data_IF_320908274506
#
_entry.id   IF_320908274506
#
_cell.length_a   1.000
_cell.length_b   1.000
_cell.length_c   1.000
_cell.angle_alpha   90.00
_cell.angle_beta   90.00
_cell.angle_gamma   90.00
#
_symmetry.space_group_name_H-M   'P 1'
#
loop_
_entity.id
_entity.type
_entity.pdbx_description
1 polymer ?
#
# COMPACT_ATOMS: atom_id res chain seq x y z
N UNK A 1 -0.72 -7.25 -14.26
CA UNK A 1 -1.50 -7.11 -12.38
C UNK A 1 -0.37 -6.08 -12.20
N UNK A 2 -0.57 -4.63 -11.75
CA UNK A 2 0.63 -3.75 -11.15
C UNK A 2 1.05 -4.74 -9.85
N UNK A 3 2.17 -4.43 -9.77
CA UNK A 3 3.22 -5.34 -8.63
C UNK A 3 3.90 -4.14 -7.63
N UNK A 4 2.88 -3.20 -7.86
CA UNK A 4 3.49 -1.79 -6.61
C UNK A 4 2.84 -1.26 -6.03
N UNK A 5 3.65 -1.09 -4.74
CA UNK A 5 3.20 -0.59 -3.25
C UNK A 5 3.43 0.74 -3.39
N UNK A 6 2.59 1.29 -3.11
CA UNK A 6 3.25 3.17 -2.78
C UNK A 6 2.95 3.60 -0.82
N UNK A 7 4.18 3.96 -0.75
CA UNK A 7 4.39 4.22 0.70
C UNK A 7 4.49 5.82 0.56
N UNK A 8 3.41 6.82 1.49
CA UNK A 8 3.98 8.29 1.85
C UNK A 8 3.41 8.52 3.06
N UNK A 9 4.15 9.57 3.54
CA UNK A 9 4.63 10.00 4.84
C UNK A 9 5.85 9.81 5.57
N UNK A 10 6.29 9.28 4.46
CA UNK A 10 7.76 8.54 4.56
C UNK A 10 8.94 9.70 4.14
N UNK A 11 10.16 10.27 5.12
CA UNK A 11 11.27 11.36 4.81
C UNK A 11 11.62 10.80 3.50
N UNK A 12 12.30 11.67 2.76
CA UNK A 12 13.24 11.22 1.71
C UNK A 12 14.70 10.96 2.48
N UNK A 13 14.81 9.37 2.43
CA UNK A 13 16.62 9.54 2.84
C UNK A 13 17.57 9.42 1.48
N UNK A 14 18.59 8.97 2.06
CA UNK A 14 19.77 8.77 0.58
C UNK A 14 19.87 8.01 -0.17
N UNK A 15 18.53 7.40 -0.90
CA UNK A 15 18.20 6.74 -1.90
C UNK A 15 17.19 5.84 -1.75
N UNK A 16 16.20 5.97 -2.97
CA UNK A 16 14.83 5.24 -2.69
C UNK A 16 15.17 3.38 -2.32
N UNK A 17 16.07 2.95 -2.67
CA UNK A 17 16.21 1.21 -2.23
C UNK A 17 16.79 1.53 -1.30
N UNK A 18 17.45 2.18 -0.01
CA UNK A 18 17.71 2.68 1.40
C UNK A 18 16.98 2.59 1.75
N UNK A 19 15.59 3.57 1.10
CA UNK A 19 14.80 3.84 1.94
C UNK A 19 13.54 2.57 2.38
N UNK A 20 13.68 2.15 1.29
CA UNK A 20 12.62 0.31 0.75
C UNK A 20 13.48 -0.42 1.77
N UNK A 21 14.83 -0.49 1.87
CA UNK A 21 15.41 -1.10 2.40
C UNK A 21 15.17 -1.18 3.95
N UNK A 22 15.37 0.26 4.53
CA UNK A 22 15.50 0.40 5.90
C UNK A 22 13.61 -0.04 6.38
N UNK A 23 12.54 -0.17 5.74
CA UNK A 23 11.52 -0.11 5.75
C UNK A 23 11.24 -2.06 5.91
N UNK A 24 11.76 -2.42 4.75
CA UNK A 24 11.56 -4.24 5.01
C UNK A 24 12.13 -4.66 6.16
N UNK A 25 13.62 -4.06 6.41
CA UNK A 25 13.74 -4.68 8.10
C UNK A 25 12.77 -4.06 9.45
N UNK A 26 12.51 -2.98 9.18
CA UNK A 26 11.40 -2.32 10.14
C UNK A 26 10.19 -3.45 10.23
N UNK A 27 9.63 -3.53 9.10
CA UNK A 27 8.85 -4.94 9.00
C UNK A 27 8.99 -6.66 9.10
N UNK A 28 10.69 -7.09 9.66
CA UNK A 28 11.10 -7.91 9.52
C UNK A 28 11.18 -8.57 8.36
N UNK A 29 11.69 -7.93 7.47
CA UNK A 29 12.21 -9.02 5.54
C UNK A 29 13.62 -9.11 6.31
N UNK A 30 14.22 -10.98 5.99
CA UNK A 30 15.38 -11.38 5.62
C UNK A 30 15.95 -10.90 4.19
N UNK A 31 15.10 -11.30 3.20
CA UNK A 31 15.43 -10.71 2.20
C UNK A 31 14.10 -10.01 1.31
N UNK A 32 14.81 -9.12 0.73
CA UNK A 32 13.95 -8.07 -0.22
C UNK A 32 12.68 -8.13 -0.92
N UNK A 33 11.22 -8.12 -0.59
CA UNK A 33 10.59 -8.82 -1.34
C UNK A 33 10.13 -7.81 -2.61
N UNK A 34 11.30 -7.09 -2.80
CA UNK A 34 10.83 -5.95 -4.27
C UNK A 34 12.45 -6.15 -5.17
N UNK A 35 12.30 -5.92 -6.03
CA UNK A 35 12.84 -5.71 -7.34
C UNK A 35 13.50 -4.78 -7.83
N UNK A 36 12.57 -2.97 -7.27
CA UNK A 36 13.32 -1.87 -7.50
C UNK A 36 12.35 -0.73 -6.76
N UNK A 37 13.08 0.29 -6.42
CA UNK A 37 12.45 1.58 -5.87
C UNK A 37 12.86 2.92 -6.48
N UNK A 38 11.95 3.57 -6.58
CA UNK A 38 11.65 5.01 -7.04
C UNK A 38 11.05 5.88 -6.21
N UNK A 39 11.31 7.39 -6.06
CA UNK A 39 9.92 8.20 -5.80
C UNK A 39 9.06 9.10 -6.72
N UNK A 40 8.09 8.88 -6.47
CA UNK A 40 7.03 9.70 -7.33
C UNK A 40 5.98 10.71 -6.63
N UNK A 41 6.29 11.62 -7.51
CA UNK A 41 5.55 13.11 -6.98
C UNK A 41 6.51 14.28 -7.43
N UNK A 42 5.60 15.14 -8.13
CA UNK A 42 6.31 16.05 -8.58
C UNK A 42 6.19 17.66 -7.87
N UNK A 43 5.39 17.45 -6.84
CA UNK A 43 5.12 18.61 -6.13
C UNK A 43 6.38 18.47 -4.50
N UNK A 44 6.70 19.54 -4.34
CA UNK A 44 8.66 19.51 -3.59
C UNK A 44 7.84 20.13 -2.48
N UNK A 45 6.94 20.69 -2.19
CA UNK A 45 6.28 20.94 -0.76
C UNK A 45 5.71 19.95 -0.34
N UNK A 46 5.65 18.66 -0.89
CA UNK A 46 5.29 17.71 -0.18
C UNK A 46 6.22 16.21 -0.48
N UNK A 47 6.14 15.60 1.09
CA UNK A 47 7.40 14.45 1.00
C UNK A 47 6.56 13.25 -0.80
N UNK A 48 7.57 12.92 -1.48
CA UNK A 48 7.31 12.17 -2.38
C UNK A 48 7.12 10.83 -1.99
N UNK A 49 6.21 10.20 -2.50
CA UNK A 49 5.85 8.74 -2.23
C UNK A 49 7.07 7.61 -2.66
N UNK A 50 7.43 6.51 -1.99
CA UNK A 50 8.09 5.87 -2.40
C UNK A 50 7.29 4.79 -2.87
N UNK A 51 7.59 4.58 -4.30
CA UNK A 51 7.22 3.41 -4.67
C UNK A 51 8.20 2.08 -4.73
N UNK A 52 7.75 0.88 -4.20
CA UNK A 52 8.10 -0.45 -4.52
C UNK A 52 7.87 -1.06 -5.78
N UNK A 53 8.89 -1.66 -6.50
CA UNK A 53 8.00 -2.68 -7.94
C UNK A 53 8.60 -3.88 -6.89
N UNK A 54 7.32 -4.87 -6.38
CA UNK A 54 7.44 -6.48 -5.60
C UNK A 54 7.69 -7.30 -6.66
N UNK A 55 8.53 -8.25 -6.35
CA UNK A 55 8.86 -9.54 -6.88
C UNK A 55 7.65 -10.25 -7.62
N UNK A 56 6.61 -10.30 -6.85
CA UNK A 56 5.39 -10.97 -7.46
C UNK A 56 4.29 -10.73 -6.78
N UNK A 57 3.32 -11.21 -7.36
CA UNK A 57 1.51 -10.94 -6.64
C UNK A 57 1.51 -11.55 -4.99
N UNK A 58 2.50 -12.19 -4.83
CA UNK A 58 2.56 -12.96 -3.66
C UNK A 58 3.07 -12.32 -2.46
N UNK A 59 4.35 -11.85 -2.95
CA UNK A 59 4.99 -10.36 -1.80
C UNK A 59 4.46 -9.41 -1.98
N UNK A 60 3.51 -8.88 -2.79
CA UNK A 60 2.98 -7.69 -3.32
C UNK A 60 1.38 -7.68 -1.72
N UNK A 61 0.94 -9.02 -2.00
CA UNK A 61 -0.65 -9.37 -1.13
C UNK A 61 0.38 -9.09 0.37
N UNK A 62 1.26 -10.36 0.66
CA UNK A 62 1.77 -10.13 2.09
C UNK A 62 2.51 -8.71 2.49
N UNK A 63 3.17 -8.29 1.69
CA UNK A 63 3.60 -6.80 2.16
C UNK A 63 2.39 -5.49 2.63
N UNK A 64 1.46 -6.00 1.80
CA UNK A 64 0.24 -4.75 2.27
C UNK A 64 -0.71 -5.37 3.36
N UNK A 65 -0.36 -6.51 4.06
CA UNK A 65 -0.37 -7.08 5.05
C UNK A 65 -0.15 -6.37 6.55
N UNK A 66 0.77 -5.32 6.40
CA UNK A 66 1.95 -4.75 7.44
C UNK A 66 1.26 -3.36 7.11
N UNK A 67 0.52 -3.22 5.97
CA UNK A 67 -0.62 -1.63 6.29
C UNK A 67 -0.39 -1.25 8.24
N UNK A 68 -1.00 -2.07 8.87
CA UNK A 68 -1.20 -1.62 10.15
C UNK A 68 0.33 -0.92 11.15
N UNK A 69 0.88 -1.92 10.24
CA UNK A 69 2.79 -1.93 11.14
C UNK A 69 3.11 -0.36 11.23
N UNK A 70 2.86 -0.22 9.98
CA UNK A 70 3.76 0.96 9.13
C UNK A 70 2.82 2.37 9.66
N UNK A 71 1.93 2.41 10.30
CA UNK A 71 0.82 3.29 10.61
C UNK A 71 1.70 3.41 11.91
N UNK A 72 2.21 2.20 12.89
CA UNK A 72 2.68 2.39 14.26
C UNK A 72 4.31 2.52 14.26
N UNK A 73 4.84 3.06 13.39
CA UNK A 73 6.24 3.26 13.38
C UNK A 73 6.56 4.41 13.65
N UNK A 74 8.10 4.56 14.43
CA UNK A 74 8.11 5.63 15.37
C UNK A 74 8.80 6.50 14.13
N UNK A 75 8.73 8.09 14.24
CA UNK A 75 8.91 9.17 13.45
C UNK A 75 7.86 9.45 12.50
N UNK A 76 6.62 9.05 12.76
CA UNK A 76 5.18 9.31 11.71
C UNK A 76 4.42 8.34 11.09
N UNK A 77 3.12 8.89 11.03
CA UNK A 77 2.17 8.15 10.41
C UNK A 77 2.64 8.06 8.82
N UNK A 78 3.14 6.34 8.63
CA UNK A 78 3.47 5.71 7.34
C UNK A 78 1.80 5.16 6.74
N UNK A 79 1.78 5.45 5.43
CA UNK A 79 0.55 4.86 4.61
C UNK A 79 0.83 4.18 3.52
N UNK A 80 0.07 3.03 3.68
CA UNK A 80 0.52 1.96 2.51
C UNK A 80 -0.56 1.86 1.51
N UNK A 81 -0.55 1.80 0.21
CA UNK A 81 -1.72 1.77 -0.75
C UNK A 81 -1.21 0.83 -1.71
N UNK A 82 -2.22 0.13 -2.67
CA UNK A 82 -2.31 -0.41 -3.73
C UNK A 82 -1.75 0.85 -4.71
N UNK A 83 -0.59 0.50 -6.03
CA UNK A 83 -0.40 2.02 -7.20
C UNK A 83 -1.99 1.48 -7.36
N UNK A 84 -2.78 1.81 -7.62
CA UNK A 84 -4.00 1.74 -8.43
C UNK A 84 -3.78 2.47 -9.60
N UNK A 85 -4.78 1.79 -11.35
CA UNK A 85 -4.56 2.21 -12.18
C UNK A 85 -6.16 3.55 -11.75
N UNK A 86 -5.91 4.28 -12.79
CA UNK A 86 -7.04 5.56 -12.68
C UNK A 86 -8.37 4.87 -12.64
N UNK A 87 -8.76 3.82 -13.38
CA UNK A 87 -9.49 2.68 -13.32
C UNK A 87 -10.25 2.13 -11.79
N UNK A 88 -8.92 1.91 -11.77
CA UNK A 88 -9.02 1.00 -10.06
C UNK A 88 -9.57 2.31 -8.81
N UNK A 89 -8.90 3.33 -8.95
CA UNK A 89 -9.21 4.58 -8.49
C UNK A 89 -10.27 4.71 -7.94
N UNK A 90 -11.21 5.25 -9.84
CA UNK A 90 -12.40 5.85 -10.00
C UNK A 90 -13.97 4.83 -9.53
N UNK A 91 -12.89 3.47 -9.71
CA UNK A 91 -14.08 1.98 -8.87
C UNK A 91 -14.30 1.74 -7.85
N UNK A 92 -13.07 2.17 -6.99
CA UNK A 92 -12.59 2.15 -5.87
C UNK A 92 -13.59 3.10 -5.09
N UNK A 93 -13.55 4.14 -5.40
CA UNK A 93 -14.18 5.46 -5.16
C UNK A 93 -15.71 5.10 -5.36
N UNK A 94 -16.41 5.12 -6.21
CA UNK A 94 -17.55 4.01 -6.61
C UNK A 94 -18.26 2.94 -5.34
N UNK A 95 -17.20 1.89 -5.38
CA UNK A 95 -17.51 0.83 -3.99
C UNK A 95 -17.60 1.69 -2.99
N UNK A 96 -16.91 2.71 -2.31
CA UNK A 96 -16.72 3.30 -1.27
C UNK A 96 -18.02 3.46 -0.06
N UNK A 97 -19.03 3.99 -0.55
CA UNK A 97 -20.27 3.94 0.33
C UNK A 97 -20.77 2.50 0.60
N UNK A 98 -20.91 1.41 -0.52
CA UNK A 98 -20.97 0.18 0.30
C UNK A 98 -19.83 -0.44 1.46
N UNK A 99 -18.58 -0.37 1.37
CA UNK A 99 -17.34 -0.35 2.13
C UNK A 99 -18.11 -0.19 3.30
N UNK A 100 -18.33 1.29 3.30
CA UNK A 100 -18.58 2.20 4.46
C UNK A 100 -19.86 1.45 5.55
N UNK A 101 -20.37 1.28 4.15
CA UNK A 101 -22.31 0.63 4.83
C UNK A 101 -21.97 -0.75 5.31
N UNK A 102 -21.12 -1.60 4.84
CA UNK A 102 -20.66 -2.76 5.42
C UNK A 102 -20.19 -3.05 6.41
N UNK A 103 -19.23 -2.10 7.29
CA UNK A 103 -18.37 -1.71 8.04
C UNK A 103 -19.63 -1.48 9.36
N UNK A 104 -20.70 -0.64 8.70
CA UNK A 104 -21.62 -0.33 9.98
C UNK A 104 -22.31 -1.88 10.09
N UNK A 105 -22.86 -2.29 9.66
CA UNK A 105 -23.28 -3.45 9.58
C UNK A 105 -22.76 -5.02 10.17
N UNK A 106 -21.22 -4.69 10.76
CA UNK A 106 -20.49 -5.20 11.54
C UNK A 106 -19.65 -6.25 10.87
N UNK A 107 -19.55 -5.81 9.53
CA UNK A 107 -18.73 -6.91 8.74
C UNK A 107 -17.68 -6.61 7.72
N UNK A 108 -16.25 -6.71 7.88
CA UNK A 108 -14.66 -6.45 7.42
C UNK A 108 -15.31 -6.67 6.03
N UNK A 109 -15.55 -4.77 5.27
CA UNK A 109 -15.05 -4.81 3.56
C UNK A 109 -13.56 -4.20 3.77
N UNK A 110 -13.18 -4.78 2.57
CA UNK A 110 -12.26 -3.58 2.32
C UNK A 110 -12.28 -3.54 0.40
N UNK A 111 -11.51 -2.70 0.20
CA UNK A 111 -11.06 -2.97 -1.54
C UNK A 111 -9.46 -3.23 -1.81
N UNK A 112 -9.54 -4.42 -2.54
CA UNK A 112 -8.35 -4.70 -3.39
C UNK A 112 -7.90 -5.23 -4.87
N UNK A 113 -6.97 -5.16 -5.55
CA UNK A 113 -7.15 -5.81 -6.79
C UNK A 113 -7.88 -5.46 -7.91
N UNK A 114 -8.37 -3.77 -7.28
CA UNK A 114 -10.19 -4.36 -8.30
C UNK A 114 -11.02 -4.54 -7.87
N UNK A 115 -11.09 -5.54 -6.87
CA UNK A 115 -12.33 -5.95 -6.10
C UNK A 115 -12.74 -5.31 -4.70
N UNK A 116 -13.98 -5.67 -4.51
CA UNK A 116 -14.23 -5.31 -2.96
C UNK A 116 -14.16 -7.15 -2.17
N UNK A 117 -13.75 -7.03 -1.18
CA UNK A 117 -13.90 -8.16 -0.60
C UNK A 117 -14.65 -7.78 1.09
N UNK A 118 -15.76 -8.79 1.25
CA UNK A 118 -16.45 -8.90 2.65
C UNK A 118 -16.15 -10.30 3.14
N UNK A 119 -15.87 -10.26 4.44
CA UNK A 119 -15.04 -11.55 5.21
C UNK A 119 -13.73 -12.21 4.74
N UNK A 120 -13.63 -11.50 4.12
CA UNK A 120 -12.10 -12.05 2.97
C UNK A 120 -12.75 -12.76 1.71
N UNK A 121 -14.02 -12.33 1.20
CA UNK A 121 -14.55 -12.92 -0.20
C UNK A 121 -14.97 -12.01 -1.28
N UNK A 122 -14.16 -12.22 -2.63
CA UNK A 122 -14.39 -11.13 -3.38
C UNK A 122 -16.06 -11.27 -3.93
N UNK A 123 -16.53 -10.17 -3.91
CA UNK A 123 -17.56 -9.63 -4.15
C UNK A 123 -17.81 -9.08 -5.49
N UNK A 124 -18.45 -9.81 -6.35
CA UNK A 124 -18.81 -9.22 -7.82
C UNK A 124 -19.02 -8.00 -8.38
#
# INVERSE_FOLDING_TARGET
>A
MRLHIRITGLPEGASPNADATDICRRLGYESMPFTSAWRAGRDTSHSRALILHMSSKETRSAFSRHQSVLHGLPGGTLYMDEDLTRMQVAHRRACMPHILQTHREGSKAFYRDGKVFIDGHPIK
#
